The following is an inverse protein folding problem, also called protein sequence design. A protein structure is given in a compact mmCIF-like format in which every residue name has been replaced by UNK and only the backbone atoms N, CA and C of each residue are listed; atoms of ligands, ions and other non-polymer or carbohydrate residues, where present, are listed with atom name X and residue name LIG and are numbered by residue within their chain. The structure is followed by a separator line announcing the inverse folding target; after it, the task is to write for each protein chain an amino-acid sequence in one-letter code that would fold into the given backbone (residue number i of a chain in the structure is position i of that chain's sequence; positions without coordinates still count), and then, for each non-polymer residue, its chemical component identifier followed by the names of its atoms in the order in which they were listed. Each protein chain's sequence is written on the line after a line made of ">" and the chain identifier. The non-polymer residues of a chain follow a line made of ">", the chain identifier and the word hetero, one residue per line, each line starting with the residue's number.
data_IF_647294121313
#
_entry.id   IF_647294121313
#
_cell.length_a   1.000
_cell.length_b   1.000
_cell.length_c   1.000
_cell.angle_alpha   90.00
_cell.angle_beta   90.00
_cell.angle_gamma   90.00
#
_symmetry.space_group_name_H-M   'P 1'
#
loop_
_entity.id
_entity.type
_entity.pdbx_description
1 polymer ?
#
# COMPACT_ATOMS: atom_id res chain seq x y z
N UNK A 1 -2.92 31.19 -19.14
CA UNK A 1 -2.43 31.54 -17.77
C UNK A 1 -3.58 31.02 -16.10
N UNK A 2 -4.73 31.41 -16.71
CA UNK A 2 -5.78 31.64 -15.66
C UNK A 2 -5.92 30.24 -14.99
N UNK A 3 -5.59 29.35 -16.25
CA UNK A 3 -6.08 27.78 -15.68
C UNK A 3 -5.30 26.95 -15.00
N UNK A 4 -3.49 27.66 -15.23
CA UNK A 4 -2.46 26.89 -14.30
C UNK A 4 -2.18 27.53 -13.07
N UNK A 5 -2.89 28.79 -12.94
CA UNK A 5 -3.23 29.52 -11.44
C UNK A 5 -4.12 28.45 -10.63
N UNK A 6 -5.47 28.45 -10.99
CA UNK A 6 -6.04 27.43 -10.86
C UNK A 6 -5.70 25.74 -10.29
N UNK A 7 -4.60 25.73 -11.18
CA UNK A 7 -3.86 24.17 -10.80
C UNK A 7 -3.12 24.24 -9.82
N UNK A 8 -2.22 25.51 -9.86
CA UNK A 8 -1.51 25.92 -8.52
C UNK A 8 -2.10 26.05 -7.30
N UNK A 9 -3.35 26.49 -7.15
CA UNK A 9 -4.19 27.19 -5.83
C UNK A 9 -4.73 25.67 -5.67
N UNK A 10 -5.09 24.58 -6.14
CA UNK A 10 -5.50 23.56 -5.52
C UNK A 10 -4.49 22.64 -5.19
N UNK A 11 -3.13 22.49 -5.75
CA UNK A 11 -1.80 22.38 -5.01
C UNK A 11 -1.53 22.61 -3.78
N UNK A 12 -2.15 23.88 -3.45
CA UNK A 12 -1.35 24.44 -2.20
C UNK A 12 -2.69 24.14 -0.98
N UNK A 13 -3.90 23.88 -1.35
CA UNK A 13 -4.74 23.59 -0.58
C UNK A 13 -4.95 22.05 -0.14
N UNK A 14 -3.98 21.11 -0.89
CA UNK A 14 -3.80 19.79 -0.21
C UNK A 14 -2.88 19.92 1.05
N UNK A 15 -1.64 20.84 1.18
CA UNK A 15 -1.67 20.59 2.65
C UNK A 15 -2.34 21.15 3.62
N UNK A 16 -3.17 20.41 3.83
CA UNK A 16 -3.84 20.75 5.29
C UNK A 16 -2.62 20.40 6.57
N UNK A 17 -2.07 21.27 6.58
CA UNK A 17 -0.96 20.77 7.89
C UNK A 17 -1.72 20.10 9.02
N UNK A 18 -1.00 18.69 9.36
CA UNK A 18 -1.25 18.38 10.19
C UNK A 18 -0.43 19.53 11.12
N UNK A 19 -0.96 19.95 12.29
CA UNK A 19 -0.90 21.11 13.60
C UNK A 19 0.56 19.89 13.96
N UNK A 20 1.77 20.64 13.33
CA UNK A 20 3.09 20.63 13.87
C UNK A 20 3.24 21.74 14.95
N UNK A 21 2.99 21.37 16.27
CA UNK A 21 3.91 22.09 17.03
C UNK A 21 5.17 22.33 17.10
N UNK A 22 5.68 23.31 17.83
CA UNK A 22 7.26 23.60 18.24
C UNK A 22 7.52 23.36 19.29
N UNK A 23 8.20 22.76 19.86
CA UNK A 23 8.60 22.56 21.12
C UNK A 23 9.80 22.96 21.62
N UNK A 24 10.96 23.52 22.59
CA UNK A 24 12.27 23.34 22.91
C UNK A 24 12.29 22.84 24.03
N UNK A 25 12.42 21.43 24.01
CA UNK A 25 13.11 20.26 24.96
C UNK A 25 14.69 20.14 25.16
N UNK A 26 15.16 20.41 26.04
CA UNK A 26 16.64 20.45 26.28
C UNK A 26 17.41 21.29 25.50
N UNK A 27 17.23 22.35 25.16
CA UNK A 27 17.79 23.24 24.50
C UNK A 27 17.28 22.90 22.79
N UNK A 28 17.36 21.83 22.40
CA UNK A 28 16.65 21.42 21.02
C UNK A 28 15.46 22.04 20.92
N UNK A 29 15.18 22.76 19.47
CA UNK A 29 13.75 23.30 19.09
C UNK A 29 13.40 21.90 17.95
N UNK A 30 12.20 21.50 18.31
CA UNK A 30 11.72 20.20 17.75
C UNK A 30 10.15 20.72 17.09
N UNK A 31 10.11 20.25 16.36
CA UNK A 31 8.67 19.94 15.63
C UNK A 31 8.33 18.72 16.12
N UNK A 32 6.76 18.72 16.71
CA UNK A 32 5.92 17.23 16.98
C UNK A 32 4.70 17.37 16.56
N UNK A 33 4.24 16.40 16.36
CA UNK A 33 2.99 15.83 16.23
C UNK A 33 2.75 15.16 17.27
N UNK A 34 1.08 15.59 17.50
CA UNK A 34 0.38 15.18 18.33
C UNK A 34 -0.40 13.77 17.83
N UNK A 35 0.08 12.52 18.96
CA UNK A 35 -0.87 11.33 18.65
C UNK A 35 -1.82 11.01 19.36
N UNK A 36 -2.40 10.80 20.46
CA UNK A 36 -2.87 11.01 21.78
C UNK A 36 -2.81 12.19 22.53
N UNK A 37 -4.34 12.65 22.71
CA UNK A 37 -4.60 13.92 23.49
C UNK A 37 -5.33 13.48 24.66
N UNK A 38 -5.04 13.34 26.30
CA UNK A 38 -5.39 13.08 27.53
C UNK A 38 -4.70 13.35 28.65
N UNK A 39 -4.56 12.78 29.23
CA UNK A 39 -4.38 12.88 30.93
C UNK A 39 -2.28 12.34 31.02
N UNK A 40 -1.69 12.10 29.76
CA UNK A 40 -1.20 11.47 29.47
C UNK A 40 -1.34 12.31 27.88
N UNK A 41 -0.18 13.04 27.09
CA UNK A 41 -0.43 13.03 25.69
C UNK A 41 0.59 12.32 24.87
N UNK A 42 0.46 11.75 23.99
CA UNK A 42 1.54 11.06 22.87
C UNK A 42 1.77 12.19 21.88
N UNK A 43 3.49 12.79 21.86
CA UNK A 43 3.78 13.30 20.70
C UNK A 43 5.07 12.40 20.18
N UNK A 44 4.99 12.64 18.80
CA UNK A 44 6.08 12.31 18.38
C UNK A 44 6.61 12.80 16.82
N UNK A 45 8.31 12.57 16.26
CA UNK A 45 8.49 13.32 15.27
C UNK A 45 9.73 12.17 14.77
N UNK A 46 9.67 11.99 13.32
CA UNK A 46 11.38 11.35 12.46
C UNK A 46 12.23 12.73 12.61
N UNK A 47 13.37 12.49 13.21
CA UNK A 47 14.37 13.60 13.55
C UNK A 47 15.71 12.94 13.24
N UNK A 48 16.68 13.19 11.96
CA UNK A 48 17.96 12.66 11.89
C UNK A 48 17.39 10.96 11.18
N UNK A 49 16.56 11.14 10.16
CA UNK A 49 15.97 9.39 10.37
C UNK A 49 15.55 8.27 11.40
N UNK A 50 15.52 8.67 12.72
CA UNK A 50 15.30 8.32 13.88
C UNK A 50 13.48 9.28 14.41
N UNK A 51 12.69 7.69 14.81
CA UNK A 51 11.68 8.00 16.03
C UNK A 51 12.14 8.54 16.82
N UNK A 52 11.74 9.48 16.96
CA UNK A 52 11.41 10.02 18.59
C UNK A 52 10.29 10.48 19.17
N UNK A 53 9.93 9.84 20.53
CA UNK A 53 8.34 9.71 21.09
C UNK A 53 8.95 11.14 22.40
N UNK A 54 7.56 11.37 22.83
CA UNK A 54 7.66 12.06 23.88
C UNK A 54 6.01 11.94 24.46
N UNK A 55 6.32 11.98 26.14
CA UNK A 55 5.42 12.19 26.98
C UNK A 55 4.50 13.88 27.23
N UNK A 56 3.99 14.41 26.85
CA UNK A 56 3.11 15.54 27.52
C UNK A 56 2.06 15.18 28.53
N UNK A 57 2.64 15.62 29.87
CA UNK A 57 1.70 15.59 31.22
C UNK A 57 0.86 16.54 30.91
N UNK A 58 -0.23 16.47 31.98
CA UNK A 58 -1.44 17.56 32.08
C UNK A 58 -0.81 18.66 32.58
N UNK A 59 0.24 19.23 33.56
CA UNK A 59 1.11 19.90 33.55
C UNK A 59 1.82 20.77 32.58
N UNK A 60 2.07 20.29 31.58
CA UNK A 60 2.70 20.83 29.79
C UNK A 60 3.74 20.44 30.01
N UNK A 61 4.54 19.73 30.80
CA UNK A 61 6.03 18.83 30.85
C UNK A 61 6.01 18.04 29.98
N UNK A 62 7.16 17.83 28.86
CA UNK A 62 7.58 17.22 27.84
C UNK A 62 8.46 16.26 28.45
N UNK A 63 8.53 15.14 28.38
CA UNK A 63 9.67 14.09 28.64
C UNK A 63 9.94 13.05 27.72
N UNK A 64 11.47 13.16 27.21
CA UNK A 64 11.64 12.19 26.05
C UNK A 64 11.61 10.88 26.70
N UNK A 65 10.98 10.06 26.07
CA UNK A 65 10.97 8.43 25.79
C UNK A 65 12.49 7.91 25.04
N UNK A 66 13.06 7.88 26.12
CA UNK A 66 15.24 7.53 25.32
C UNK A 66 14.98 5.78 25.59
N UNK A 67 15.51 5.30 24.48
CA UNK A 67 16.01 3.91 24.54
C UNK A 67 17.68 3.96 23.90
N UNK A 68 18.26 4.47 24.77
CA UNK A 68 20.19 4.30 24.22
C UNK A 68 20.85 3.09 24.52
N UNK A 69 21.40 2.78 23.28
CA UNK A 69 22.38 1.51 23.42
C UNK A 69 23.94 1.86 24.23
N UNK A 70 24.18 1.11 24.93
CA UNK A 70 24.92 1.18 25.81
C UNK A 70 26.01 0.54 25.46
N UNK A 71 27.42 0.17 25.82
CA UNK A 71 28.75 -0.03 25.35
C UNK A 71 29.00 -1.83 25.04
N UNK A 72 27.51 -2.35 25.41
CA UNK A 72 27.80 -3.66 25.11
C UNK A 72 26.42 -4.04 24.26
N UNK A 73 26.36 -3.45 23.26
CA UNK A 73 25.50 -3.11 22.83
C UNK A 73 23.67 -3.21 22.80
N UNK A 74 23.77 -3.45 23.75
CA UNK A 74 21.84 -3.64 24.61
C UNK A 74 21.71 -2.29 24.26
N UNK A 75 20.43 -2.47 24.65
CA UNK A 75 19.08 -0.99 24.91
C UNK A 75 18.79 -0.74 26.12
N UNK A 76 18.61 0.10 26.60
CA UNK A 76 18.68 0.54 28.30
C UNK A 76 17.35 0.85 28.35
N UNK A 77 16.17 0.48 27.77
CA UNK A 77 14.74 0.68 27.81
C UNK A 77 14.09 1.38 29.01
N UNK A 78 14.91 2.78 28.92
CA UNK A 78 14.55 3.87 29.95
C UNK A 78 13.39 4.26 29.77
N UNK A 79 12.23 4.61 28.75
CA UNK A 79 11.33 4.91 28.56
C UNK A 79 10.45 3.98 29.25
N UNK A 80 11.07 3.02 29.83
CA UNK A 80 9.29 1.53 30.29
C UNK A 80 9.46 2.57 31.74
N UNK A 81 10.95 2.85 32.42
CA UNK A 81 10.58 3.37 33.69
C UNK A 81 9.97 4.34 33.59
N UNK A 82 10.26 5.26 32.97
CA UNK A 82 10.63 6.76 32.66
C UNK A 82 8.29 6.53 32.71
N UNK A 83 7.64 5.89 31.83
CA UNK A 83 6.09 5.48 31.80
C UNK A 83 5.71 4.97 32.94
N UNK A 84 6.50 4.12 34.09
CA UNK A 84 6.74 3.09 34.95
C UNK A 84 5.92 4.09 35.69
N UNK A 85 6.85 5.18 36.42
CA UNK A 85 6.85 6.97 37.16
C UNK A 85 5.56 7.31 36.60
N UNK A 86 5.71 7.93 35.40
CA UNK A 86 4.24 8.88 35.00
C UNK A 86 3.05 7.95 35.17
N UNK A 87 2.93 6.57 35.29
CA UNK A 87 1.77 6.14 35.54
C UNK A 87 1.06 5.25 36.69
N UNK A 88 2.51 5.58 37.91
CA UNK A 88 2.77 5.34 39.28
C UNK A 88 2.64 4.12 39.71
N UNK A 89 3.21 3.11 38.62
CA UNK A 89 2.95 2.10 38.44
C UNK A 89 1.60 0.63 37.86
N UNK A 90 0.69 1.87 37.84
CA UNK A 90 -0.43 1.52 37.56
C UNK A 90 -0.40 0.35 36.32
N UNK A 91 0.35 0.39 35.76
CA UNK A 91 0.25 -0.62 34.53
C UNK A 91 2.11 -1.24 33.87
N UNK A 92 1.88 -2.00 33.83
CA UNK A 92 3.11 -2.90 33.40
C UNK A 92 3.32 -2.75 32.19
N UNK A 93 4.71 -2.33 32.12
CA UNK A 93 5.83 -1.63 31.09
C UNK A 93 6.86 -2.87 30.65
N UNK A 94 6.71 -4.13 31.34
CA UNK A 94 7.99 -5.17 31.17
C UNK A 94 7.45 -5.95 29.58
N UNK A 95 6.17 -5.84 28.92
CA UNK A 95 5.87 -6.42 27.35
C UNK A 95 5.79 -5.23 26.59
N UNK A 96 6.18 -3.57 26.97
CA UNK A 96 6.38 -2.89 25.93
C UNK A 96 7.73 -2.46 25.07
N UNK A 97 7.32 -2.18 23.92
CA UNK A 97 8.39 -1.79 23.26
C UNK A 97 8.08 -0.02 22.74
N UNK A 98 9.36 0.08 22.24
CA UNK A 98 9.44 1.57 21.63
C UNK A 98 9.08 1.84 20.65
N UNK A 99 7.54 1.69 19.74
CA UNK A 99 6.83 1.75 19.07
C UNK A 99 5.89 2.90 19.16
N UNK A 100 5.50 3.48 18.35
CA UNK A 100 3.96 4.20 17.80
C UNK A 100 2.77 3.63 18.77
N UNK A 101 2.89 2.49 18.30
CA UNK A 101 1.68 1.62 18.25
C UNK A 101 1.43 1.18 19.54
N UNK A 102 2.83 0.32 19.76
CA UNK A 102 2.74 -0.61 21.37
C UNK A 102 2.52 1.14 22.67
N UNK A 103 3.01 2.42 22.97
CA UNK A 103 2.87 3.52 23.46
C UNK A 103 1.70 4.04 23.00
N UNK A 104 0.91 3.85 22.16
CA UNK A 104 -0.21 4.23 22.01
C UNK A 104 -1.36 3.63 23.23
N UNK A 105 -1.34 2.25 23.01
CA UNK A 105 -1.92 1.55 23.64
C UNK A 105 -2.14 1.26 24.71
N UNK A 106 -0.69 1.50 25.32
CA UNK A 106 -0.18 1.96 26.70
C UNK A 106 -0.72 2.84 27.54
N UNK A 107 -0.80 4.12 26.37
CA UNK A 107 -1.04 5.46 27.10
C UNK A 107 -2.91 5.51 27.10
N UNK A 108 -3.44 5.21 25.83
CA UNK A 108 -5.24 4.89 25.50
C UNK A 108 -5.83 4.05 27.05
N UNK A 109 -4.81 2.73 27.41
CA UNK A 109 -5.20 2.20 28.57
C UNK A 109 -5.07 2.92 29.74
N UNK A 110 -3.75 4.24 29.92
CA UNK A 110 -3.74 4.46 30.99
C UNK A 110 -4.98 5.66 31.47
N UNK A 111 -4.87 6.39 29.97
CA UNK A 111 -5.91 7.54 30.33
C UNK A 111 -7.29 7.37 30.30
N UNK A 112 -7.91 6.25 29.61
CA UNK A 112 -9.07 5.34 30.19
C UNK A 112 -9.13 4.88 31.73
N UNK A 113 -8.12 4.42 32.02
CA UNK A 113 -8.42 4.08 33.62
C UNK A 113 -8.65 5.38 35.01
N UNK A 114 -7.69 6.24 34.30
CA UNK A 114 -7.80 8.14 35.04
C UNK A 114 -8.89 8.68 34.71
N UNK A 115 -9.64 9.06 33.20
CA UNK A 115 -10.26 9.64 32.92
C UNK A 115 -12.13 8.46 32.40
N UNK A 116 -12.59 9.18 33.04
CA UNK A 116 -13.60 7.98 33.01
C UNK A 116 -14.50 8.63 31.55
N UNK A 117 -13.94 9.87 31.42
CA UNK A 117 -14.61 10.77 30.02
C UNK A 117 -13.84 10.42 28.61
N UNK A 118 -12.33 9.81 28.96
CA UNK A 118 -11.76 9.74 27.59
C UNK A 118 -12.01 8.83 26.58
N UNK A 119 -12.20 9.38 25.60
CA UNK A 119 -12.47 8.36 24.80
C UNK A 119 -11.34 7.77 23.46
N UNK A 120 -10.58 6.80 23.99
CA UNK A 120 -9.47 6.34 23.56
C UNK A 120 -10.05 5.97 21.82
N UNK A 121 -8.89 6.97 20.83
CA UNK A 121 -8.47 6.87 19.40
C UNK A 121 -8.03 5.02 19.25
N UNK A 122 -9.47 3.84 20.03
CA UNK A 122 -8.83 3.08 19.30
C UNK A 122 -8.96 2.72 17.68
N UNK A 123 -7.69 2.67 16.85
CA UNK A 123 -7.08 2.41 15.64
C UNK A 123 -7.15 0.64 16.27
N UNK A 124 -8.16 -0.14 15.73
CA UNK A 124 -7.96 -1.24 15.92
C UNK A 124 -7.54 -1.38 14.36
N UNK A 125 -6.76 -1.96 13.95
CA UNK A 125 -5.84 -2.38 12.76
C UNK A 125 -7.51 -3.55 11.91
N UNK A 126 -7.57 -3.03 11.20
CA UNK A 126 -8.94 -3.70 10.66
C UNK A 126 -8.35 -3.95 9.11
N UNK A 127 -7.58 -5.38 9.19
CA UNK A 127 -7.41 -5.98 8.25
C UNK A 127 -8.96 -6.52 6.95
N UNK A 128 -9.03 -5.92 5.99
CA UNK A 128 -10.07 -6.16 5.30
C UNK A 128 -9.38 -6.87 4.00
N UNK A 129 -10.25 -7.95 3.27
CA UNK A 129 -10.14 -8.46 2.36
C UNK A 129 -11.10 -8.37 1.03
N UNK A 130 -10.57 -8.09 -0.40
CA UNK A 130 -11.56 -8.12 -1.67
C UNK A 130 -11.07 -9.40 -2.81
N UNK A 131 -12.42 -9.35 -3.33
CA UNK A 131 -12.45 -10.37 -4.26
C UNK A 131 -12.61 -9.39 -5.32
N UNK A 132 -11.91 -9.93 -6.66
CA UNK A 132 -12.35 -9.31 -8.13
C UNK A 132 -12.47 -10.56 -8.72
N UNK A 133 -13.54 -10.61 -9.85
CA UNK A 133 -13.36 -11.56 -10.98
C UNK A 133 -13.55 -10.33 -12.16
N UNK A 134 -12.74 -10.48 -12.87
CA UNK A 134 -12.88 -9.82 -14.24
C UNK A 134 -12.43 -10.60 -15.89
N UNK A 135 -12.68 -9.86 -16.81
CA UNK A 135 -12.85 -10.49 -18.01
C UNK A 135 -12.02 -9.00 -19.05
N UNK A 136 -11.43 -9.08 -20.24
CA UNK A 136 -10.64 -8.18 -20.78
C UNK A 136 -10.09 -8.69 -21.94
N UNK A 137 -9.73 -7.58 -22.69
CA UNK A 137 -8.07 -8.24 -24.09
C UNK A 137 -7.07 -8.04 -23.67
N UNK A 138 -5.93 -8.50 -24.16
CA UNK A 138 -5.08 -8.16 -24.14
C UNK A 138 -4.41 -8.48 -25.72
N UNK A 139 -3.15 -7.62 -25.47
CA UNK A 139 -2.01 -8.35 -26.74
C UNK A 139 -0.88 -8.80 -26.42
N UNK A 140 -0.70 -8.73 -25.46
CA UNK A 140 0.54 -9.26 -24.62
C UNK A 140 1.71 -8.46 -25.02
N UNK A 141 1.57 -6.80 -24.57
CA UNK A 141 2.69 -6.42 -25.14
C UNK A 141 4.15 -6.23 -24.87
N UNK A 142 4.30 -7.35 -23.50
CA UNK A 142 5.89 -7.72 -23.74
C UNK A 142 6.11 -8.93 -24.37
N UNK A 143 5.24 -9.87 -25.22
CA UNK A 143 5.25 -11.12 -26.18
C UNK A 143 5.71 -10.58 -27.50
N UNK A 144 6.14 -11.18 -28.38
CA UNK A 144 6.86 -11.08 -29.55
C UNK A 144 5.22 -10.95 -30.99
N UNK A 145 4.61 -10.18 -30.77
CA UNK A 145 3.02 -9.86 -31.77
C UNK A 145 3.16 -9.19 -32.62
N UNK A 146 4.30 -8.94 -33.29
CA UNK A 146 4.34 -8.01 -34.59
C UNK A 146 3.33 -7.37 -35.32
N UNK A 147 1.85 -8.12 -35.64
CA UNK A 147 0.45 -7.81 -35.85
C UNK A 147 -0.25 -7.03 -35.36
N UNK A 148 0.26 -6.69 -34.00
CA UNK A 148 -0.46 -6.56 -32.57
C UNK A 148 -1.82 -7.07 -32.48
N UNK A 149 -1.99 -8.18 -32.59
CA UNK A 149 -3.26 -9.11 -32.10
C UNK A 149 -3.66 -9.54 -30.97
N UNK A 150 -5.39 -9.48 -30.66
CA UNK A 150 -5.22 -9.10 -29.24
C UNK A 150 -6.21 -10.92 -29.20
N UNK A 151 -6.35 -10.84 -27.76
CA UNK A 151 -6.62 -12.27 -27.25
C UNK A 151 -7.14 -11.80 -26.22
N UNK A 152 -8.07 -12.71 -25.78
CA UNK A 152 -9.45 -11.95 -24.80
C UNK A 152 -9.35 -12.98 -23.49
N UNK A 153 -8.80 -12.07 -22.19
CA UNK A 153 -8.51 -13.10 -20.72
C UNK A 153 -9.65 -12.53 -19.40
N UNK A 154 -9.64 -13.62 -19.23
CA UNK A 154 -10.50 -13.98 -17.48
C UNK A 154 -9.82 -14.19 -16.79
N UNK A 155 -9.56 -13.36 -15.17
CA UNK A 155 -9.38 -13.44 -13.87
C UNK A 155 -10.18 -13.59 -12.77
N UNK A 156 -8.87 -13.33 -11.73
CA UNK A 156 -9.29 -13.11 -10.45
C UNK A 156 -8.54 -12.80 -9.51
N UNK A 157 -8.90 -11.80 -8.39
CA UNK A 157 -7.35 -11.17 -7.85
C UNK A 157 -8.32 -11.39 -5.97
N UNK A 158 -6.94 -11.37 -5.01
CA UNK A 158 -7.62 -11.47 -4.17
C UNK A 158 -6.27 -10.33 -3.50
N UNK A 159 -7.51 -8.85 -3.02
CA UNK A 159 -6.63 -7.89 -2.87
C UNK A 159 -6.72 -8.26 -1.12
N UNK A 160 -5.74 -7.60 -0.45
CA UNK A 160 -5.34 -7.18 0.95
C UNK A 160 -5.21 -6.24 1.54
N UNK A 161 -5.91 -5.47 2.11
CA UNK A 161 -5.26 -4.15 2.98
C UNK A 161 -5.51 -3.49 4.43
N UNK A 162 -5.15 -2.82 4.75
CA UNK A 162 -5.22 -2.02 6.10
C UNK A 162 -6.66 -0.98 6.18
N UNK A 163 -7.54 -1.09 6.27
CA UNK A 163 -8.73 -0.72 6.38
C UNK A 163 -8.58 0.63 7.16
N UNK A 164 -7.80 0.93 8.19
CA UNK A 164 -8.07 2.23 8.85
C UNK A 164 -6.61 2.54 9.11
N UNK A 165 -6.03 2.32 8.74
CA UNK A 165 -4.47 3.54 9.14
C UNK A 165 -3.60 3.03 7.75
N UNK A 166 -3.95 2.90 7.07
CA UNK A 166 -3.03 2.29 5.38
C UNK A 166 -4.05 2.25 4.61
N UNK A 167 -5.46 2.86 4.01
CA UNK A 167 -6.44 2.74 3.45
C UNK A 167 -6.67 2.69 1.95
N UNK A 168 -5.14 3.38 1.34
CA UNK A 168 -4.76 3.71 -0.02
C UNK A 168 -3.45 2.71 0.02
N UNK A 169 -3.43 1.67 0.71
CA UNK A 169 -1.75 0.51 0.17
C UNK A 169 -2.58 -0.54 0.14
N UNK A 170 -2.21 -1.44 -0.95
CA UNK A 170 -2.74 -3.00 -0.68
C UNK A 170 -1.89 -4.26 -1.41
N UNK A 171 -1.90 -5.06 -0.86
CA UNK A 171 -1.05 -6.19 -1.59
C UNK A 171 -2.02 -6.80 -2.72
N UNK A 172 -2.10 -7.47 -3.49
CA UNK A 172 -3.20 -8.12 -4.24
C UNK A 172 -2.06 -9.73 -4.74
N UNK A 173 -2.84 -10.81 -5.01
CA UNK A 173 -2.44 -11.92 -5.92
C UNK A 173 -3.65 -12.20 -7.42
N UNK A 174 -2.97 -12.18 -7.78
CA UNK A 174 -3.64 -12.81 -9.38
C UNK A 174 -3.61 -13.83 -9.72
N UNK A 175 -5.13 -14.13 -10.73
CA UNK A 175 -4.45 -15.19 -11.64
C UNK A 175 -5.06 -14.76 -12.58
N UNK A 176 -4.40 -14.94 -13.41
CA UNK A 176 -5.80 -14.62 -15.30
C UNK A 176 -4.86 -15.57 -16.23
N UNK A 177 -6.31 -16.18 -17.42
CA UNK A 177 -6.17 -16.64 -18.38
C UNK A 177 -6.21 -15.89 -19.36
N UNK A 178 -5.49 -15.88 -20.28
CA UNK A 178 -5.20 -15.77 -21.81
C UNK A 178 -5.38 -16.52 -22.86
N UNK A 179 -6.40 -16.58 -23.77
CA UNK A 179 -6.96 -17.67 -25.01
C UNK A 179 -6.39 -17.27 -25.45
N UNK A 180 -6.01 -18.26 -26.41
CA UNK A 180 -5.26 -18.47 -28.00
C UNK A 180 -6.85 -18.05 -28.78
N UNK A 181 -6.24 -17.20 -30.12
CA UNK A 181 -7.19 -16.76 -30.83
C UNK A 181 -6.73 -17.60 -32.18
N UNK A 182 -7.53 -17.51 -33.47
CA UNK A 182 -6.92 -18.02 -34.81
C UNK A 182 -6.12 -17.20 -35.10
N UNK A 183 -5.51 -15.89 -34.85
CA UNK A 183 -4.32 -14.63 -35.23
C UNK A 183 -3.75 -15.06 -34.19
N UNK A 184 -3.67 -15.77 -33.45
CA UNK A 184 -2.27 -15.66 -32.64
C UNK A 184 -2.73 -16.86 -31.42
N UNK A 185 -1.64 -17.94 -32.07
CA UNK A 185 -2.23 -18.97 -31.17
C UNK A 185 -0.85 -19.06 -30.02
N UNK A 186 -1.43 -18.44 -29.01
CA UNK A 186 -0.91 -17.84 -27.83
C UNK A 186 -1.63 -18.06 -26.62
N UNK A 187 -1.58 -18.53 -26.08
CA UNK A 187 -2.27 -19.10 -24.63
C UNK A 187 -1.07 -19.23 -23.19
N UNK A 188 -1.39 -18.23 -22.34
CA UNK A 188 -0.60 -17.71 -21.32
C UNK A 188 -1.73 -18.22 -19.99
N UNK A 189 -1.67 -18.97 -18.82
CA UNK A 189 -2.37 -19.11 -17.43
C UNK A 189 -1.21 -18.15 -16.18
N UNK A 190 -1.31 -16.96 -15.83
CA UNK A 190 -0.62 -16.67 -15.47
C UNK A 190 -0.88 -16.23 -13.45
N UNK A 191 -0.27 -16.01 -12.58
CA UNK A 191 -0.12 -15.86 -11.22
C UNK A 191 0.56 -14.90 -10.84
N UNK A 192 0.19 -13.78 -10.54
CA UNK A 192 1.12 -12.62 -10.16
C UNK A 192 0.80 -12.04 -8.82
N UNK A 193 1.82 -12.12 -8.03
CA UNK A 193 2.00 -10.72 -7.23
C UNK A 193 1.64 -9.59 -7.16
N UNK A 194 1.37 -8.52 -6.67
CA UNK A 194 1.62 -6.73 -6.71
C UNK A 194 1.45 -6.05 -5.70
N UNK A 195 1.46 -5.36 -5.70
CA UNK A 195 1.53 -3.88 -5.09
C UNK A 195 0.43 -2.51 -5.86
N UNK A 196 -0.57 -1.89 -4.73
CA UNK A 196 -1.31 -1.12 -5.50
C UNK A 196 -1.49 0.25 -4.02
N UNK A 197 -0.99 1.36 -5.21
CA UNK A 197 -1.62 2.20 -4.71
C UNK A 197 -2.84 3.28 -4.94
N UNK A 198 -3.48 3.56 -4.01
CA UNK A 198 -4.93 4.37 -4.42
C UNK A 198 -4.56 6.17 -4.19
N UNK A 199 -4.07 6.57 -5.35
CA UNK A 199 -3.83 8.03 -5.44
C UNK A 199 -5.20 8.85 -5.63
N UNK A 200 -6.08 7.94 -5.53
CA UNK A 200 -7.37 8.55 -5.43
C UNK A 200 -7.78 7.84 -4.81
N UNK A 201 -9.08 8.48 -3.57
CA UNK A 201 -9.79 7.34 -2.76
C UNK A 201 -11.00 8.26 -2.45
N UNK A 202 -11.90 8.17 -3.16
CA UNK A 202 -13.56 8.73 -2.37
C UNK A 202 -14.62 8.01 -2.86
N UNK A 203 -15.30 8.18 -1.95
CA UNK A 203 -17.00 7.46 -1.68
C UNK A 203 -17.05 6.83 -3.34
N UNK A 204 -17.09 7.87 -4.45
CA UNK A 204 -18.12 7.00 -5.64
C UNK A 204 -16.47 6.47 -6.26
N UNK A 205 -15.79 7.44 -6.35
CA UNK A 205 -14.74 6.00 -7.25
C UNK A 205 -13.05 6.09 -6.25
N UNK A 206 -12.01 5.23 -6.73
CA UNK A 206 -10.86 5.14 -6.27
C UNK A 206 -9.93 5.35 -8.30
N UNK A 207 -8.95 5.86 -7.81
CA UNK A 207 -7.76 5.39 -9.13
C UNK A 207 -6.90 4.85 -8.20
N UNK A 208 -6.28 4.32 -8.61
CA UNK A 208 -4.85 3.40 -8.68
C UNK A 208 -3.92 3.21 -9.36
N UNK A 209 -3.04 3.19 -8.81
CA UNK A 209 -1.27 2.38 -9.73
C UNK A 209 -0.95 1.44 -9.26
N UNK A 210 -1.06 0.21 -9.94
CA UNK A 210 -0.82 -1.30 -10.03
C UNK A 210 0.78 -1.64 -10.09
N UNK A 211 1.39 -1.91 -9.48
CA UNK A 211 2.83 -2.56 -9.45
C UNK A 211 3.43 -3.95 -9.46
N UNK A 212 3.36 -5.40 -10.28
CA UNK A 212 3.58 -6.15 -10.68
C UNK A 212 5.14 -6.44 -10.26
N UNK A 213 5.40 -7.23 -9.17
CA UNK A 213 6.76 -7.31 -9.00
C UNK A 213 7.14 -8.58 -9.23
N UNK A 214 6.46 -9.83 -9.27
CA UNK A 214 6.77 -11.19 -9.60
C UNK A 214 5.49 -11.94 -10.07
N UNK A 215 5.34 -12.25 -11.56
CA UNK A 215 4.78 -13.58 -12.55
C UNK A 215 5.15 -14.78 -12.17
N UNK A 216 4.50 -16.02 -12.41
CA UNK A 216 4.62 -17.10 -12.74
C UNK A 216 3.66 -17.65 -13.49
N UNK A 217 4.31 -17.80 -15.01
CA UNK A 217 3.46 -17.49 -15.98
C UNK A 217 3.65 -19.12 -16.78
N UNK A 218 2.35 -20.03 -17.04
CA UNK A 218 2.64 -21.51 -18.12
C UNK A 218 2.07 -20.94 -19.32
N UNK A 219 2.56 -20.60 -20.32
CA UNK A 219 2.91 -20.42 -21.60
C UNK A 219 2.43 -21.90 -22.47
N UNK A 220 1.52 -21.98 -23.52
CA UNK A 220 1.46 -22.80 -24.48
C UNK A 220 1.65 -21.62 -25.92
N UNK A 221 2.83 -22.27 -27.15
CA UNK A 221 2.15 -21.30 -27.76
C UNK A 221 2.91 -22.26 -29.17
N UNK A 222 1.72 -22.07 -30.62
CA UNK A 222 1.96 -22.90 -31.60
C UNK A 222 2.41 -21.74 -32.92
N UNK A 223 3.54 -20.92 -32.84
CA UNK A 223 4.09 -20.23 -33.36
C UNK A 223 5.06 -20.81 -34.43
N UNK A 224 4.71 -20.06 -36.20
CA UNK A 224 5.35 -20.26 -37.12
C UNK A 224 6.95 -20.14 -36.86
N UNK A 225 7.52 -21.34 -36.99
CA UNK A 225 9.07 -21.49 -37.15
C UNK A 225 9.94 -19.94 -37.55
N UNK A 226 10.78 -19.25 -36.84
CA UNK A 226 10.97 -17.67 -37.32
C UNK A 226 12.14 -18.14 -38.72
N UNK A 227 12.84 -19.42 -39.00
CA UNK A 227 13.55 -20.09 -39.69
C UNK A 227 12.65 -20.54 -41.18
N UNK A 228 11.72 -20.90 -40.91
CA UNK A 228 10.41 -21.70 -42.10
C UNK A 228 9.21 -21.66 -41.11
N UNK A 229 7.88 -20.24 -42.09
CA UNK A 229 7.05 -20.64 -40.89
C UNK A 229 6.05 -21.68 -41.81
N UNK A 230 6.82 -22.55 -42.55
CA UNK A 230 6.11 -23.78 -42.91
C UNK A 230 5.88 -25.12 -41.54
N UNK A 231 6.89 -24.58 -40.74
CA UNK A 231 7.01 -25.62 -39.63
C UNK A 231 6.26 -24.90 -38.44
N UNK A 232 5.54 -25.53 -37.16
CA UNK A 232 4.94 -24.93 -36.45
C UNK A 232 5.80 -25.13 -35.30
N UNK A 233 6.49 -24.67 -34.13
CA UNK A 233 6.73 -24.96 -32.89
C UNK A 233 5.78 -24.69 -31.78
N UNK A 234 5.45 -26.11 -31.22
CA UNK A 234 4.45 -26.36 -30.07
C UNK A 234 5.57 -25.92 -29.39
N UNK A 235 5.43 -25.14 -28.16
CA UNK A 235 6.00 -24.82 -27.04
C UNK A 235 5.54 -24.77 -25.94
N UNK A 236 5.64 -25.38 -25.00
CA UNK A 236 5.19 -25.43 -23.45
C UNK A 236 6.48 -25.13 -23.02
N UNK A 237 5.89 -23.72 -21.63
CA UNK A 237 6.92 -23.10 -21.21
C UNK A 237 5.88 -22.91 -19.46
N UNK A 238 7.27 -22.88 -18.91
CA UNK A 238 7.15 -22.52 -17.22
C UNK A 238 8.31 -21.36 -17.12
N UNK A 239 7.93 -19.82 -17.21
CA UNK A 239 8.57 -18.63 -16.38
C UNK A 239 7.86 -17.97 -15.17
N UNK A 240 9.08 -17.76 -14.28
CA UNK A 240 8.86 -16.82 -13.43
C UNK A 240 9.96 -15.80 -13.40
N UNK A 241 9.35 -14.59 -13.84
CA UNK A 241 9.74 -13.26 -14.51
C UNK A 241 9.71 -12.10 -12.86
N UNK A 242 10.46 -10.89 -12.61
CA UNK A 242 10.32 -10.42 -11.86
C UNK A 242 10.28 -8.89 -13.12
N UNK A 243 9.22 -8.63 -13.34
CA UNK A 243 9.19 -7.67 -14.58
C UNK A 243 9.33 -6.22 -14.35
N UNK A 244 8.54 -5.99 -12.91
CA UNK A 244 8.46 -4.68 -12.53
C UNK A 244 7.15 -3.86 -13.30
N UNK A 245 6.26 -4.26 -13.54
CA UNK A 245 5.40 -3.91 -14.58
C UNK A 245 4.57 -2.59 -13.90
N UNK A 246 4.06 -1.66 -14.80
CA UNK A 246 3.09 -0.63 -13.99
C UNK A 246 1.91 -1.14 -14.85
N UNK A 247 0.85 -0.78 -13.61
CA UNK A 247 -0.71 -0.41 -14.59
C UNK A 247 -1.32 0.73 -13.83
N UNK A 248 -2.38 0.77 -14.02
CA UNK A 248 -3.46 1.99 -13.68
C UNK A 248 -4.67 1.21 -13.66
N UNK A 249 -5.46 1.65 -13.09
CA UNK A 249 -6.98 1.07 -12.69
C UNK A 249 -7.57 2.24 -11.70
N UNK A 250 -9.42 1.83 -11.75
CA UNK A 250 -10.47 2.44 -11.24
C UNK A 250 -11.61 1.51 -10.99
N UNK A 251 -11.82 2.02 -9.78
CA UNK A 251 -12.82 1.65 -8.86
C UNK A 251 -13.93 2.09 -9.22
N UNK A 252 -15.43 1.64 -9.36
CA UNK A 252 -16.56 2.37 -9.25
C UNK A 252 -17.52 2.04 -8.07
N UNK A 253 -18.00 2.93 -7.27
CA UNK A 253 -19.01 2.34 -6.26
C UNK A 253 -19.98 1.69 -6.50
N UNK A 254 -20.85 0.79 -7.25
CA UNK A 254 -22.03 0.82 -7.18
C UNK A 254 -22.95 0.29 -6.07
N UNK A 255 -22.71 -0.16 -4.70
CA UNK A 255 -22.94 -0.23 -3.70
C UNK A 255 -22.43 -0.46 -2.77
N UNK A 256 -22.67 -0.50 -0.93
CA UNK A 256 -21.85 -0.12 -0.17
C UNK A 256 -20.59 -1.63 0.05
N UNK A 257 -19.52 -1.55 -0.42
CA UNK A 257 -18.34 -2.89 -0.56
C UNK A 257 -18.65 -3.23 -1.75
N UNK A 258 -19.31 -3.02 -3.00
CA UNK A 258 -19.47 -3.76 -4.10
C UNK A 258 -19.26 -2.34 -5.37
N UNK A 259 -18.06 -2.79 -6.01
CA UNK A 259 -17.78 -1.82 -7.09
C UNK A 259 -17.63 -2.64 -8.82
N UNK A 260 -17.74 -1.86 -9.82
CA UNK A 260 -16.85 -2.25 -10.66
C UNK A 260 -15.49 -1.58 -10.61
N UNK A 261 -14.64 -2.47 -11.37
CA UNK A 261 -13.62 -2.55 -11.40
C UNK A 261 -12.97 -2.24 -12.94
N UNK A 262 -12.28 -1.00 -13.47
CA UNK A 262 -11.74 -1.23 -14.82
C UNK A 262 -9.86 -1.10 -14.83
N UNK A 263 -9.28 -2.42 -15.41
CA UNK A 263 -7.90 -2.20 -15.12
C UNK A 263 -7.29 -1.65 -16.66
N UNK A 264 -6.01 -0.75 -16.94
CA UNK A 264 -5.42 -0.64 -17.92
C UNK A 264 -3.62 -1.19 -17.09
N UNK A 265 -3.29 -3.00 -17.35
CA UNK A 265 -2.68 -3.61 -16.45
C UNK A 265 -1.03 -3.56 -16.64
N UNK A 266 -0.97 -3.65 -18.06
CA UNK A 266 0.48 -3.78 -18.51
C UNK A 266 0.78 -2.83 -19.30
N UNK A 267 1.34 -1.52 -18.42
CA UNK A 267 1.64 -0.68 -19.75
C UNK A 267 2.76 -0.01 -19.80
N UNK A 268 3.77 -0.55 -19.11
CA UNK A 268 4.98 -0.81 -19.30
C UNK A 268 5.59 -1.44 -18.15
N UNK A 269 7.25 -2.25 -18.46
CA UNK A 269 7.59 -3.18 -17.62
C UNK A 269 9.17 -2.05 -17.39
N UNK A 270 10.04 -2.26 -16.29
CA UNK A 270 10.89 -1.70 -15.99
C UNK A 270 12.31 -2.99 -16.69
N UNK A 271 12.11 -4.02 -16.11
CA UNK A 271 13.04 -5.18 -16.72
C UNK A 271 12.47 -6.17 -18.04
N UNK A 272 11.36 -5.37 -18.60
CA UNK A 272 11.11 -6.35 -19.90
C UNK A 272 10.59 -5.11 -20.94
N UNK A 273 11.49 -5.78 -21.90
CA UNK A 273 10.57 -4.63 -23.27
C UNK A 273 9.39 -5.00 -24.15
N UNK A 274 8.94 -3.95 -24.27
CA UNK A 274 7.21 -4.17 -24.96
C UNK A 274 7.77 -4.96 -26.33
N UNK A 275 8.74 -5.47 -26.64
CA UNK A 275 9.02 -5.80 -28.32
C UNK A 275 8.20 -5.28 -29.62
N UNK A 276 8.55 -3.31 -29.36
CA UNK A 276 7.41 -2.99 -30.03
C UNK A 276 6.17 -2.65 -29.97
N UNK A 277 5.25 -3.08 -28.93
CA UNK A 277 3.76 -3.23 -29.13
C UNK A 277 3.76 -1.82 -28.47
N UNK A 278 2.32 -0.95 -28.75
CA UNK A 278 1.75 -0.65 -28.52
C UNK A 278 1.04 -1.28 -26.88
N UNK A 279 0.90 -0.56 -25.61
CA UNK A 279 0.70 -1.49 -24.67
C UNK A 279 -0.88 -1.59 -24.95
N UNK A 280 -1.99 -2.63 -24.88
CA UNK A 280 -3.39 -2.88 -24.75
C UNK A 280 -3.31 -4.11 -23.96
N UNK A 281 -3.88 -3.88 -22.62
CA UNK A 281 -4.28 -4.75 -21.65
C UNK A 281 -5.47 -4.29 -20.85
N UNK A 282 -6.45 -4.07 -21.12
CA UNK A 282 -7.88 -3.71 -20.93
C UNK A 282 -8.75 -4.68 -20.20
N UNK A 283 -9.12 -4.36 -19.03
CA UNK A 283 -10.15 -5.48 -18.26
C UNK A 283 -11.04 -4.83 -17.52
N UNK A 284 -12.54 -4.97 -17.22
CA UNK A 284 -13.70 -4.90 -16.56
C UNK A 284 -14.07 -5.82 -15.69
N UNK A 285 -14.33 -5.70 -14.85
CA UNK A 285 -14.91 -6.95 -13.70
C UNK A 285 -15.69 -6.25 -12.32
N UNK A 286 -15.79 -7.41 -11.53
CA UNK A 286 -16.34 -6.88 -10.41
C UNK A 286 -15.46 -7.14 -9.59
N UNK A 287 -15.33 -6.01 -8.14
CA UNK A 287 -14.83 -6.25 -7.10
C UNK A 287 -15.60 -5.91 -5.73
N UNK A 288 -15.76 -6.81 -4.94
CA UNK A 288 -16.52 -6.83 -3.51
C UNK A 288 -15.37 -7.23 -2.29
N UNK A 289 -15.96 -6.45 -1.54
CA UNK A 289 -15.17 -6.69 0.39
C UNK A 289 -15.65 -7.89 0.72
N UNK A 290 -15.02 -8.97 0.71
CA UNK A 290 -15.16 -9.88 2.18
C UNK A 290 -15.47 -9.49 3.59
#
# INVERSE_FOLDING_TARGET
>A
MKRFLLFVGLLISLSAVFAQETYTINNETLELKTDIEGELDLLWNIVNNQYRYFVRTATGDIIELKNTRGADNKFSEEYKQTLKELTNNNLDTNKLNLTLVDLRKFLNAYNTNIDNTYVSENFKNKLQTRVAVFGGITNHPFVNNPENIKNTLIGGELEIFEATSMPRHSGYLQLRNTFESDDFKFRTTEISLGYRFRFIKTKPFNIFGNFTFATLSFTDSNLPNETNPLLINNESSTSFDVPLMFGLGADIRIAEGHFITIGFNELFALLIDNQGNFPVDLTIGYRFNL
#
